data_IF_480140651524
#
_entry.id   IF_480140651524
#
_cell.length_a   1.000
_cell.length_b   1.000
_cell.length_c   1.000
_cell.angle_alpha   90.00
_cell.angle_beta   90.00
_cell.angle_gamma   90.00
#
_symmetry.space_group_name_H-M   'P 1'
#
loop_
_entity.id
_entity.type
_entity.pdbx_description
1 polymer ?
#
# COMPACT_ATOMS: atom_id res chain seq x y z
N UNK A 1 -8.63 1.67 0.77
CA UNK A 1 -7.12 1.43 -0.49
C UNK A 1 -6.23 0.81 0.91
N UNK A 2 -6.27 -0.25 0.94
CA UNK A 2 -4.63 -0.77 1.17
C UNK A 2 -3.89 -0.47 0.64
N UNK A 3 -3.04 0.60 0.84
CA UNK A 3 -2.13 1.24 -0.05
C UNK A 3 -1.27 0.31 -1.16
N UNK A 4 -1.72 0.05 -2.08
CA UNK A 4 -0.92 -0.90 -2.92
C UNK A 4 0.44 0.12 -2.94
N UNK A 5 1.20 0.62 -1.73
CA UNK A 5 3.21 0.89 -1.48
C UNK A 5 3.06 -0.15 -2.41
N UNK A 6 4.10 0.22 -3.08
CA UNK A 6 4.95 -0.63 -4.05
C UNK A 6 4.50 -2.25 -4.41
N UNK A 7 3.49 -2.58 -4.68
CA UNK A 7 3.23 -4.05 -4.73
C UNK A 7 4.41 -4.21 -5.92
N UNK A 8 5.33 -5.07 -5.76
CA UNK A 8 6.30 -6.11 -6.55
C UNK A 8 5.29 -6.42 -7.14
N UNK A 9 4.82 -6.64 -8.89
CA UNK A 9 3.25 -6.41 -9.33
C UNK A 9 3.41 -8.02 -10.04
N UNK A 10 2.90 -9.07 -9.20
CA UNK A 10 2.25 -10.05 -9.33
C UNK A 10 1.38 -10.56 -9.97
N UNK A 11 1.37 -10.73 -11.33
CA UNK A 11 0.53 -11.44 -11.92
C UNK A 11 -0.59 -11.93 -12.26
N UNK A 12 -0.86 -12.19 -13.82
CA UNK A 12 -2.14 -12.80 -13.85
C UNK A 12 -2.19 -14.43 -15.00
N UNK A 13 -3.04 -14.83 -14.97
CA UNK A 13 -3.25 -16.38 -15.39
C UNK A 13 -2.90 -17.89 -16.56
N UNK A 14 -2.52 -18.50 -16.30
CA UNK A 14 -2.46 -20.25 -16.84
C UNK A 14 -3.89 -20.42 -17.50
N UNK A 15 -4.18 -20.89 -18.54
CA UNK A 15 -5.69 -21.42 -19.41
C UNK A 15 -5.86 -22.38 -18.38
N UNK A 16 -7.01 -22.44 -17.27
CA UNK A 16 -7.72 -23.92 -16.48
C UNK A 16 -8.91 -23.97 -17.00
N UNK A 17 -9.47 -24.65 -18.09
CA UNK A 17 -10.89 -24.93 -18.05
C UNK A 17 -11.80 -25.62 -16.78
N UNK A 18 -12.56 -25.14 -16.87
CA UNK A 18 -14.04 -25.45 -15.97
C UNK A 18 -14.04 -26.95 -15.34
N UNK A 19 -12.97 -27.81 -15.79
CA UNK A 19 -12.89 -29.56 -15.24
C UNK A 19 -11.84 -29.41 -14.18
N UNK A 20 -11.08 -28.50 -13.93
CA UNK A 20 -9.80 -28.46 -12.86
C UNK A 20 -10.35 -28.38 -11.77
N UNK A 21 -11.65 -27.19 -11.81
CA UNK A 21 -12.13 -26.59 -10.71
C UNK A 21 -12.86 -27.34 -9.85
N UNK A 22 -13.28 -28.71 -10.27
CA UNK A 22 -14.50 -29.89 -9.71
C UNK A 22 -14.00 -30.38 -8.65
N UNK A 23 -12.42 -30.38 -8.92
CA UNK A 23 -11.63 -31.50 -8.05
C UNK A 23 -10.99 -31.53 -6.81
N UNK A 24 -11.39 -30.10 -6.29
CA UNK A 24 -10.30 -29.47 -4.56
C UNK A 24 -11.28 -30.04 -4.03
N UNK A 25 -11.05 -31.09 -2.84
CA UNK A 25 -12.31 -31.37 -1.74
C UNK A 25 -12.65 -30.30 -0.83
N UNK A 26 -14.27 -30.42 -1.10
CA UNK A 26 -14.93 -29.01 -0.17
C UNK A 26 -14.57 -29.37 1.27
N UNK A 27 -13.93 -29.04 1.80
CA UNK A 27 -13.53 -29.15 3.43
C UNK A 27 -14.89 -27.65 3.78
N UNK A 28 -15.90 -27.78 4.12
CA UNK A 28 -16.82 -27.14 4.92
C UNK A 28 -16.25 -26.96 6.02
N UNK A 29 -15.71 -25.90 6.81
CA UNK A 29 -15.23 -25.58 7.83
C UNK A 29 -16.73 -24.97 8.70
N UNK A 30 -17.52 -25.61 9.94
CA UNK A 30 -18.90 -24.95 10.42
C UNK A 30 -18.35 -23.78 10.90
N UNK A 31 -19.51 -22.90 11.13
CA UNK A 31 -19.30 -21.95 11.47
C UNK A 31 -19.61 -21.95 13.37
N UNK A 32 -18.59 -22.12 13.91
CA UNK A 32 -17.88 -21.91 15.35
C UNK A 32 -17.90 -21.02 15.74
N UNK A 33 -18.53 -20.48 16.86
CA UNK A 33 -17.66 -19.04 17.50
C UNK A 33 -16.58 -19.43 18.33
N UNK A 34 -15.32 -18.15 18.15
CA UNK A 34 -14.23 -18.99 18.75
C UNK A 34 -14.41 -17.93 20.00
N UNK A 35 -14.58 -18.61 21.17
CA UNK A 35 -14.79 -18.03 22.19
C UNK A 35 -13.53 -18.34 22.89
N UNK A 36 -12.70 -17.10 23.06
CA UNK A 36 -11.31 -17.21 23.57
C UNK A 36 -11.69 -16.78 25.18
N UNK A 37 -11.68 -17.79 26.19
CA UNK A 37 -11.74 -17.86 27.75
C UNK A 37 -10.03 -17.65 28.16
N UNK A 38 -10.62 -16.61 28.82
CA UNK A 38 -8.99 -16.67 29.86
C UNK A 38 -10.04 -16.31 31.10
N UNK A 39 -9.50 -16.73 32.43
CA UNK A 39 -10.23 -17.02 33.91
C UNK A 39 -9.63 -15.41 34.06
N UNK A 40 -10.55 -15.13 35.24
CA UNK A 40 -10.96 -13.84 35.85
C UNK A 40 -10.89 -12.22 35.64
N UNK A 41 -11.68 -11.63 34.60
CA UNK A 41 -12.02 -10.86 34.59
C UNK A 41 -13.90 -10.57 34.88
N UNK A 42 -14.04 -9.82 35.30
CA UNK A 42 -15.66 -9.55 35.29
C UNK A 42 -16.37 -8.79 34.14
N UNK A 43 -17.27 -8.98 33.46
CA UNK A 43 -17.51 -8.60 32.11
C UNK A 43 -17.50 -7.07 32.03
N UNK A 44 -16.55 -6.96 31.51
CA UNK A 44 -16.56 -5.61 30.42
C UNK A 44 -17.78 -5.60 29.37
N UNK A 45 -18.41 -5.31 28.82
CA UNK A 45 -18.80 -5.31 27.44
C UNK A 45 -17.56 -6.27 26.33
N UNK A 46 -18.35 -7.49 26.36
CA UNK A 46 -17.22 -8.37 25.58
C UNK A 46 -17.33 -8.00 24.48
N UNK A 47 -16.09 -7.75 23.78
CA UNK A 47 -15.76 -7.82 22.57
C UNK A 47 -16.15 -8.68 21.78
N UNK A 48 -16.76 -8.81 20.52
CA UNK A 48 -17.27 -10.28 19.82
C UNK A 48 -16.13 -9.92 18.69
N UNK A 49 -15.02 -10.86 18.14
CA UNK A 49 -14.65 -11.04 16.97
C UNK A 49 -15.61 -12.51 16.57
N UNK A 50 -15.70 -11.31 15.03
CA UNK A 50 -16.32 -12.26 13.87
C UNK A 50 -15.87 -12.21 12.47
N UNK A 51 -15.77 -13.55 11.79
CA UNK A 51 -15.30 -12.58 10.23
C UNK A 51 -16.58 -12.65 10.05
N UNK A 52 -16.24 -11.11 8.86
CA UNK A 52 -17.27 -10.53 7.94
C UNK A 52 -17.33 -11.29 6.43
N UNK A 53 -18.12 -11.81 6.46
CA UNK A 53 -18.32 -12.77 5.00
C UNK A 53 -18.23 -12.41 3.79
N UNK A 54 -17.66 -12.81 3.43
CA UNK A 54 -17.17 -12.54 1.88
C UNK A 54 -18.63 -12.95 1.20
N UNK A 55 -19.15 -11.64 0.24
CA UNK A 55 -20.33 -11.73 -0.55
C UNK A 55 -20.28 -12.53 -1.37
N UNK A 56 -20.90 -13.01 -2.72
CA UNK A 56 -20.74 -13.56 -3.77
C UNK A 56 -20.72 -12.83 -4.42
N UNK A 57 -21.77 -11.68 -4.88
CA UNK A 57 -22.31 -10.41 -5.51
C UNK A 57 -22.47 -9.25 -4.66
N UNK A 58 -21.94 -8.16 -5.38
CA UNK A 58 -22.26 -6.74 -5.01
C UNK A 58 -24.36 -6.46 -5.19
N UNK A 59 -24.30 -6.48 -3.77
CA UNK A 59 -25.74 -6.16 -3.69
C UNK A 59 -25.88 -5.27 -2.48
N UNK A 60 -27.34 -4.67 -2.08
CA UNK A 60 -27.57 -3.94 -1.17
C UNK A 60 -27.22 -4.17 0.11
N UNK A 61 -27.07 -5.51 0.74
CA UNK A 61 -26.63 -6.27 1.60
C UNK A 61 -25.08 -6.23 1.93
N UNK A 62 -24.43 -6.42 0.90
CA UNK A 62 -22.86 -6.56 0.68
C UNK A 62 -22.53 -4.96 0.36
N UNK A 63 -23.22 -4.31 -0.06
CA UNK A 63 -22.95 -2.55 0.08
C UNK A 63 -22.63 -1.88 1.37
N UNK A 64 -24.30 -2.45 1.99
CA UNK A 64 -23.91 -1.80 3.75
C UNK A 64 -22.61 -2.49 4.47
N UNK A 65 -22.75 -3.83 4.48
CA UNK A 65 -22.55 -4.27 5.65
C UNK A 65 -20.50 -3.76 5.39
N UNK A 66 -19.85 -4.06 4.10
CA UNK A 66 -18.41 -3.67 3.55
C UNK A 66 -18.71 -2.08 3.59
N UNK A 67 -19.86 -1.32 3.56
CA UNK A 67 -20.00 0.13 3.68
C UNK A 67 -19.45 0.67 5.09
N UNK A 68 -19.90 -0.08 6.18
CA UNK A 68 -19.43 0.12 7.65
C UNK A 68 -18.17 -0.28 7.70
N UNK A 69 -17.67 -0.94 6.76
CA UNK A 69 -15.91 -1.31 7.07
C UNK A 69 -15.37 -0.71 6.48
N UNK A 70 -15.51 0.31 5.57
CA UNK A 70 -15.06 1.39 4.99
C UNK A 70 -15.24 2.60 5.65
N UNK A 71 -16.24 2.63 6.59
CA UNK A 71 -16.37 3.64 7.06
C UNK A 71 -15.27 3.38 8.18
N UNK A 72 -15.09 2.82 8.85
CA UNK A 72 -14.30 2.50 9.95
C UNK A 72 -12.95 3.01 9.88
N UNK A 73 -12.32 2.61 8.71
CA UNK A 73 -11.20 2.92 8.16
C UNK A 73 -11.08 4.26 7.57
N UNK A 74 -12.00 4.56 7.12
CA UNK A 74 -12.05 6.40 6.68
C UNK A 74 -11.89 7.05 8.09
N UNK A 75 -12.60 6.58 8.94
CA UNK A 75 -12.43 7.08 10.12
C UNK A 75 -10.73 7.40 11.07
N UNK A 76 -11.13 6.10 10.95
CA UNK A 76 -9.21 5.64 11.55
C UNK A 76 -7.67 6.56 10.92
N UNK A 77 -8.28 6.68 9.79
CA UNK A 77 -7.34 7.20 8.54
C UNK A 77 -7.39 8.59 8.59
N UNK A 78 -8.70 9.63 8.59
CA UNK A 78 -8.58 10.75 9.51
C UNK A 78 -7.73 11.42 10.78
N UNK A 79 -7.94 9.86 11.47
CA UNK A 79 -7.51 10.42 12.84
C UNK A 79 -5.89 10.32 12.40
N UNK A 80 -5.05 9.48 11.81
CA UNK A 80 -3.63 9.57 11.63
C UNK A 80 -3.27 9.77 10.86
N UNK A 81 -3.89 10.53 9.26
CA UNK A 81 -3.46 11.26 8.27
C UNK A 81 -3.79 12.75 8.16
N UNK A 82 -4.99 13.07 8.56
CA UNK A 82 -6.20 13.85 8.32
C UNK A 82 -6.55 14.02 6.85
N UNK A 83 -6.28 12.90 6.40
CA UNK A 83 -7.30 12.44 5.39
C UNK A 83 -8.13 11.23 5.38
N UNK A 84 -9.21 11.14 4.75
CA UNK A 84 -10.00 9.88 4.38
C UNK A 84 -9.61 9.66 2.56
N UNK A 85 -8.95 10.26 1.82
CA UNK A 85 -8.57 10.40 0.59
C UNK A 85 -8.79 8.85 -0.13
N UNK A 86 -7.41 8.28 1.01
CA UNK A 86 -7.06 7.15 0.73
C UNK A 86 -7.77 5.48 0.65
N UNK A 87 -8.92 5.73 1.23
CA UNK A 87 -9.83 4.86 2.33
C UNK A 87 -10.58 4.08 0.67
N UNK A 88 -10.93 2.78 1.28
CA UNK A 88 -11.70 1.96 0.05
C UNK A 88 -13.26 2.19 0.68
N UNK A 89 -13.74 2.05 -0.25
CA UNK A 89 -15.18 2.00 -0.21
C UNK A 89 -16.29 0.98 -0.58
N UNK A 90 -17.00 0.57 -0.18
CA UNK A 90 -17.87 -1.04 -0.35
C UNK A 90 -17.39 -2.10 -1.89
N UNK A 91 -17.72 -1.34 -2.72
CA UNK A 91 -17.00 -2.31 -4.03
C UNK A 91 -15.49 -2.01 -4.33
N UNK A 92 -14.87 -1.46 -3.57
CA UNK A 92 -13.49 -1.11 -3.91
C UNK A 92 -12.57 -2.67 -2.71
N UNK A 93 -13.66 -2.62 -1.51
CA UNK A 93 -13.44 -3.83 -0.42
C UNK A 93 -14.16 -5.32 -0.99
N UNK A 94 -15.23 -4.86 -2.07
CA UNK A 94 -15.44 -6.17 -2.76
C UNK A 94 -14.58 -6.59 -3.27
N UNK A 95 -14.08 -5.87 -4.11
CA UNK A 95 -12.96 -6.12 -5.18
C UNK A 95 -12.00 -7.11 -4.73
N UNK A 96 -11.64 -6.53 -3.79
CA UNK A 96 -9.92 -6.68 -3.09
C UNK A 96 -10.31 -8.56 -2.20
N UNK A 97 -11.79 -8.58 -1.73
CA UNK A 97 -11.96 -9.88 -1.40
C UNK A 97 -12.26 -10.25 -2.57
N UNK A 98 -12.16 -10.65 -3.77
CA UNK A 98 -12.43 -11.60 -4.88
C UNK A 98 -10.84 -11.91 -5.55
N UNK A 99 -9.72 -10.89 -4.95
CA UNK A 99 -8.66 -10.82 -5.61
C UNK A 99 -7.93 -12.41 -5.83
N UNK A 100 -7.77 -12.40 -7.07
CA UNK A 100 -7.16 -14.14 -7.02
C UNK A 100 -6.31 -14.56 -7.04
N UNK A 101 -4.85 -13.75 -6.69
CA UNK A 101 -3.72 -13.93 -6.29
C UNK A 101 -3.78 -14.45 -4.70
N UNK A 102 -4.50 -13.05 -3.99
CA UNK A 102 -4.28 -13.18 -2.56
C UNK A 102 -5.81 -13.79 -1.71
N UNK A 103 -5.79 -14.60 -0.90
CA UNK A 103 -6.84 -14.75 0.00
C UNK A 103 -6.94 -13.55 0.45
N UNK A 104 -8.35 -12.93 0.74
CA UNK A 104 -8.53 -11.59 1.86
C UNK A 104 -9.27 -12.22 2.58
N UNK A 105 -9.03 -12.04 3.54
CA UNK A 105 -10.32 -12.22 4.72
C UNK A 105 -10.86 -11.35 6.01
N UNK A 106 -11.49 -10.53 6.20
CA UNK A 106 -11.98 -9.51 7.01
C UNK A 106 -12.47 -10.05 8.38
N UNK A 107 -11.93 -9.81 9.36
CA UNK A 107 -11.86 -10.06 10.91
C UNK A 107 -13.01 -8.54 11.62
N UNK A 108 -14.00 -8.53 12.20
CA UNK A 108 -14.89 -7.53 12.48
C UNK A 108 -14.70 -8.00 14.18
N UNK A 109 -14.57 -6.64 14.79
CA UNK A 109 -14.92 -6.35 16.45
C UNK A 109 -15.77 -5.90 16.42
N UNK A 110 -17.00 -6.33 17.46
CA UNK A 110 -18.39 -5.52 17.88
C UNK A 110 -18.37 -5.63 18.94
N UNK A 111 -18.98 -4.19 19.50
CA UNK A 111 -19.38 -3.72 20.78
C UNK A 111 -21.21 -4.06 20.61
N UNK A 112 -21.97 -5.18 21.35
CA UNK A 112 -23.01 -5.30 20.78
C UNK A 112 -23.12 -5.34 19.23
N UNK A 113 -23.88 -4.82 18.79
CA UNK A 113 -23.95 -5.18 16.96
C UNK A 113 -22.88 -3.84 16.77
N UNK A 114 -22.43 -3.27 16.83
CA UNK A 114 -21.88 -1.57 16.42
C UNK A 114 -19.89 -2.44 16.17
N UNK A 115 -19.59 -2.52 15.02
CA UNK A 115 -18.25 -2.72 14.33
C UNK A 115 -17.21 -1.40 15.04
N UNK A 116 -16.61 -2.10 15.57
CA UNK A 116 -15.52 -1.23 16.34
C UNK A 116 -14.24 -1.47 16.38
N UNK A 117 -14.04 -2.42 15.00
CA UNK A 117 -11.95 -2.42 14.80
C UNK A 117 -12.74 -3.92 13.78
N UNK A 118 -11.63 -3.94 12.60
CA UNK A 118 -10.98 -4.46 11.95
C UNK A 118 -9.81 -5.55 11.70
N UNK A 119 -9.36 -6.52 11.62
CA UNK A 119 -8.19 -7.54 11.16
C UNK A 119 -8.69 -7.75 9.54
N UNK A 120 -7.57 -7.17 8.55
CA UNK A 120 -7.77 -7.47 6.88
C UNK A 120 -6.20 -8.21 7.37
N UNK A 121 -6.67 -9.66 6.64
CA UNK A 121 -5.90 -10.81 6.91
C UNK A 121 -5.48 -11.24 5.28
N UNK A 122 -4.71 -10.84 4.61
CA UNK A 122 -3.81 -10.91 2.73
C UNK A 122 -3.37 -12.45 3.09
N UNK A 123 -3.64 -13.43 2.88
CA UNK A 123 -2.67 -14.45 2.78
C UNK A 123 -2.24 -14.95 1.06
N UNK A 124 -1.01 -14.51 0.42
CA UNK A 124 -0.48 -14.77 -0.43
C UNK A 124 -1.11 -16.54 -0.85
N UNK A 125 -1.05 -16.23 -2.54
CA UNK A 125 -1.13 -17.86 -3.13
C UNK A 125 -0.22 -18.36 -3.97
N UNK A 126 0.50 -17.22 -4.51
CA UNK A 126 1.84 -17.52 -5.26
C UNK A 126 3.16 -17.61 -4.86
N UNK A 127 3.39 -16.42 -4.24
CA UNK A 127 4.62 -15.74 -3.96
C UNK A 127 4.75 -15.49 -2.13
N UNK A 128 5.80 -15.80 -1.53
CA UNK A 128 5.25 -15.88 -0.06
C UNK A 128 4.15 -16.52 0.74
N UNK A 129 3.88 -17.60 -0.17
CA UNK A 129 2.60 -18.29 0.68
C UNK A 129 2.77 -19.30 1.95
N UNK A 130 3.86 -18.84 2.42
CA UNK A 130 3.94 -19.18 4.32
C UNK A 130 4.08 -17.41 5.02
N UNK A 131 3.67 -16.83 4.29
CA UNK A 131 3.72 -15.08 5.00
C UNK A 131 1.82 -15.02 5.01
N UNK A 132 1.42 -14.44 5.96
CA UNK A 132 0.31 -13.47 5.59
C UNK A 132 0.89 -11.71 6.15
N UNK A 133 -0.09 -11.11 5.59
CA UNK A 133 -0.11 -9.72 5.77
C UNK A 133 -1.00 -9.59 6.59
N UNK A 134 -0.84 -8.72 7.90
CA UNK A 134 -2.28 -7.96 8.70
C UNK A 134 -2.09 -6.59 8.85
N UNK A 135 -3.53 -6.24 8.88
CA UNK A 135 -3.90 -4.83 8.74
C UNK A 135 -4.83 -4.66 10.14
N UNK A 136 -4.71 -4.14 11.22
CA UNK A 136 -5.56 -3.96 12.36
C UNK A 136 -6.23 -2.46 11.98
N UNK A 137 -7.30 -2.23 12.45
CA UNK A 137 -7.79 -1.07 12.32
C UNK A 137 -8.89 -0.64 13.62
N UNK A 138 -8.81 0.02 14.58
CA UNK A 138 -9.69 0.01 15.62
C UNK A 138 -10.03 1.42 15.30
N UNK A 139 -11.63 1.70 15.74
CA UNK A 139 -12.35 3.02 16.12
C UNK A 139 -12.12 3.60 17.06
N UNK A 140 -11.19 5.33 16.73
CA UNK A 140 -10.88 5.96 17.18
C UNK A 140 -11.34 6.41 19.02
N UNK A 141 -13.03 5.96 18.89
CA UNK A 141 -13.24 6.03 19.74
C UNK A 141 -13.36 4.50 20.90
N UNK A 142 -12.77 3.96 20.73
CA UNK A 142 -12.60 2.43 21.08
C UNK A 142 -10.93 1.78 21.01
N UNK A 143 -9.87 2.57 20.95
CA UNK A 143 -8.74 1.85 21.54
C UNK A 143 -8.51 1.68 22.36
N UNK A 144 -8.48 1.80 23.65
CA UNK A 144 -8.36 1.63 24.84
C UNK A 144 -9.13 0.71 25.47
N UNK A 145 -9.93 -0.20 24.47
CA UNK A 145 -10.33 -1.43 25.22
C UNK A 145 -9.84 -2.65 24.92
N UNK A 146 -8.68 -2.75 24.26
CA UNK A 146 -8.09 -4.07 24.04
C UNK A 146 -8.92 -4.58 22.75
N UNK A 147 -9.73 -3.97 22.32
CA UNK A 147 -10.11 -4.47 20.76
C UNK A 147 -9.02 -4.88 19.98
N UNK A 148 -7.74 -3.94 19.51
CA UNK A 148 -6.33 -4.38 18.51
C UNK A 148 -5.91 -5.85 19.25
N UNK A 149 -5.96 -5.88 20.24
CA UNK A 149 -4.76 -7.18 21.02
C UNK A 149 -5.92 -8.26 20.63
N UNK A 150 -6.93 -8.24 20.42
CA UNK A 150 -7.99 -9.42 20.49
C UNK A 150 -8.46 -9.43 18.82
N UNK A 151 -8.47 -8.53 18.15
CA UNK A 151 -7.88 -8.72 16.33
C UNK A 151 -6.78 -9.32 16.06
N UNK A 152 -5.65 -9.06 16.60
CA UNK A 152 -4.58 -9.48 16.03
C UNK A 152 -4.64 -10.90 16.70
N UNK A 153 -4.87 -11.30 17.78
CA UNK A 153 -4.63 -12.47 18.25
C UNK A 153 -5.39 -13.69 17.34
N UNK A 154 -6.67 -13.18 17.71
CA UNK A 154 -7.41 -13.75 15.89
C UNK A 154 -7.26 -14.26 14.83
N UNK A 155 -6.39 -12.90 13.96
CA UNK A 155 -5.75 -12.83 12.64
C UNK A 155 -4.64 -13.83 13.03
N UNK A 156 -4.24 -13.79 14.22
CA UNK A 156 -2.61 -14.56 14.07
C UNK A 156 -3.06 -16.40 14.16
N UNK A 157 -3.98 -16.45 14.91
CA UNK A 157 -4.86 -17.65 15.16
C UNK A 157 -4.99 -17.86 13.68
N UNK A 158 -5.82 -17.41 12.67
CA UNK A 158 -6.54 -17.52 11.06
C UNK A 158 -5.17 -17.99 10.74
N UNK A 159 -4.06 -17.03 10.74
CA UNK A 159 -2.99 -17.13 9.78
C UNK A 159 -2.19 -18.49 10.13
N UNK A 160 -2.08 -18.71 11.62
CA UNK A 160 -1.59 -20.29 11.61
C UNK A 160 -2.21 -21.51 11.30
N UNK A 161 -3.54 -21.67 11.33
CA UNK A 161 -4.01 -22.30 10.61
C UNK A 161 -4.38 -22.68 9.50
N UNK A 162 -4.11 -21.31 8.62
CA UNK A 162 -3.92 -21.07 7.41
C UNK A 162 -2.20 -21.85 7.14
N UNK A 163 -1.69 -22.42 8.13
CA UNK A 163 -0.18 -22.82 7.32
C UNK A 163 1.02 -21.78 7.44
N UNK A 164 0.41 -20.72 7.43
CA UNK A 164 1.25 -19.35 7.58
C UNK A 164 2.25 -19.70 8.52
N UNK A 165 3.73 -19.20 8.84
CA UNK A 165 4.31 -19.19 9.63
C UNK A 165 5.48 -18.08 9.83
N UNK A 166 5.19 -17.12 9.34
CA UNK A 166 5.22 -15.53 9.69
C UNK A 166 4.36 -14.59 9.18
N UNK A 167 4.35 -13.56 10.10
CA UNK A 167 3.17 -12.51 9.93
C UNK A 167 3.55 -11.65 10.23
N UNK A 168 3.19 -10.82 9.00
CA UNK A 168 3.74 -8.92 8.89
C UNK A 168 2.68 -8.53 8.97
N UNK A 169 2.41 -7.27 10.15
CA UNK A 169 1.88 -6.57 10.95
C UNK A 169 2.03 -5.30 10.09
N UNK A 170 1.30 -4.26 9.60
CA UNK A 170 1.18 -3.22 8.79
C UNK A 170 0.76 -2.31 9.96
N UNK A 171 0.99 -1.29 9.72
CA UNK A 171 1.00 0.00 10.42
C UNK A 171 0.73 1.67 9.96
N UNK A 172 0.19 2.48 10.53
CA UNK A 172 0.08 3.49 9.90
C UNK A 172 -0.01 4.37 11.14
N UNK A 173 1.32 5.69 10.52
CA UNK A 173 1.59 6.45 11.91
C UNK A 173 1.59 7.80 10.96
N UNK A 174 1.05 9.04 11.90
CA UNK A 174 1.53 10.40 11.57
C UNK A 174 2.58 11.38 10.94
N UNK A 175 2.35 11.76 10.33
CA UNK A 175 3.42 13.03 9.56
C UNK A 175 5.07 13.53 10.25
N UNK A 176 5.74 13.37 10.54
CA UNK A 176 6.56 14.05 11.04
C UNK A 176 6.83 15.45 12.08
N UNK A 177 5.67 16.35 11.29
CA UNK A 177 5.40 17.22 12.19
C UNK A 177 4.13 16.87 13.13
N UNK A 178 3.61 15.66 13.03
CA UNK A 178 2.45 15.60 14.43
C UNK A 178 3.13 14.27 15.26
N UNK A 179 4.16 13.93 15.04
CA UNK A 179 5.04 13.19 15.94
C UNK A 179 4.74 13.09 17.20
N UNK A 180 4.28 14.52 17.86
CA UNK A 180 4.69 14.76 19.02
C UNK A 180 3.12 14.49 19.60
N UNK A 181 3.00 13.41 20.11
CA UNK A 181 1.82 12.97 21.15
C UNK A 181 1.70 10.87 20.79
N UNK A 182 0.01 10.94 21.53
CA UNK A 182 0.34 9.90 20.88
C UNK A 182 0.67 8.98 19.54
N UNK A 183 0.01 9.68 18.83
CA UNK A 183 0.13 8.87 17.12
C UNK A 183 -1.38 9.56 16.47
N UNK A 184 -1.93 10.79 17.04
CA UNK A 184 -3.19 11.32 16.53
C UNK A 184 -2.60 13.08 15.75
N UNK A 185 -2.84 13.34 14.48
CA UNK A 185 -3.07 14.60 14.02
C UNK A 185 -3.93 14.96 15.32
N UNK A 186 -3.16 16.34 15.59
CA UNK A 186 -3.72 17.88 16.25
C UNK A 186 -3.85 16.76 18.06
N UNK A 187 -3.45 15.89 18.54
CA UNK A 187 -4.13 15.11 19.99
C UNK A 187 -3.13 16.06 21.25
N UNK A 188 -4.15 16.16 21.92
CA UNK A 188 -3.81 17.54 23.50
C UNK A 188 -3.52 16.47 24.10
N UNK A 189 -2.72 15.33 24.28
CA UNK A 189 -2.36 14.54 25.30
C UNK A 189 -0.53 15.03 24.54
N UNK A 190 -0.56 16.80 24.82
CA UNK A 190 -0.11 16.87 25.57
C UNK A 190 0.91 17.42 26.19
N UNK A 191 1.21 18.73 26.14
CA UNK A 191 2.71 19.41 26.06
C UNK A 191 3.44 18.85 25.12
N UNK A 192 4.54 19.61 23.83
CA UNK A 192 5.77 18.97 23.14
C UNK A 192 6.35 18.18 24.25
N UNK A 193 5.94 16.52 24.58
CA UNK A 193 7.07 15.62 24.88
C UNK A 193 8.01 16.03 23.84
N UNK A 194 9.52 16.31 24.13
CA UNK A 194 10.57 16.10 23.32
C UNK A 194 10.27 14.54 23.47
N UNK A 195 10.34 13.88 22.32
CA UNK A 195 10.73 12.70 22.54
C UNK A 195 12.03 12.50 22.44
N UNK A 196 12.70 12.14 23.28
CA UNK A 196 14.11 11.56 23.30
C UNK A 196 14.79 11.34 22.53
N UNK A 197 16.32 11.57 22.21
CA UNK A 197 16.47 10.27 20.72
C UNK A 197 16.49 9.16 20.74
N UNK A 198 16.79 8.55 22.57
CA UNK A 198 16.46 7.62 23.31
C UNK A 198 15.00 6.74 22.45
N UNK A 199 14.40 7.43 22.85
CA UNK A 199 12.60 7.11 22.71
C UNK A 199 12.10 6.14 21.18
N UNK A 200 12.89 6.11 20.47
CA UNK A 200 12.74 5.74 19.04
C UNK A 200 13.47 4.36 18.60
N UNK A 201 12.76 3.48 17.65
CA UNK A 201 12.95 2.18 17.40
C UNK A 201 13.28 2.77 15.92
N UNK A 202 14.60 1.49 15.68
CA UNK A 202 15.01 2.04 14.26
C UNK A 202 14.65 0.10 13.66
N UNK A 203 14.23 0.45 12.41
CA UNK A 203 13.69 0.04 11.70
C UNK A 203 15.68 -0.78 10.99
N UNK A 204 14.70 -2.42 10.91
CA UNK A 204 16.31 -3.55 10.56
C UNK A 204 16.74 -3.55 9.61
N UNK A 205 16.31 -2.95 8.62
CA UNK A 205 16.96 -2.66 6.90
C UNK A 205 17.55 -1.18 7.14
N UNK A 206 17.52 -0.30 7.58
CA UNK A 206 17.66 0.86 8.01
C UNK A 206 16.72 2.19 7.41
N UNK A 207 15.67 1.85 6.92
CA UNK A 207 15.06 2.54 6.52
C UNK A 207 14.56 4.04 7.53
N UNK A 208 14.50 3.49 8.57
CA UNK A 208 13.70 4.91 9.54
C UNK A 208 13.53 4.63 10.82
N UNK A 209 13.21 5.55 11.69
CA UNK A 209 12.41 5.63 12.72
C UNK A 209 11.24 5.73 13.59
N UNK A 210 10.54 5.22 13.94
CA UNK A 210 9.12 5.73 14.42
C UNK A 210 9.55 5.79 16.33
N UNK A 211 8.78 6.61 16.71
CA UNK A 211 8.65 7.18 18.30
C UNK A 211 8.43 5.99 18.69
N UNK A 212 8.86 5.71 19.92
CA UNK A 212 8.07 4.34 20.82
C UNK A 212 6.55 5.19 21.81
N UNK A 213 7.08 6.45 22.00
CA UNK A 213 5.97 7.50 22.43
C UNK A 213 4.16 7.05 21.34
N UNK A 214 4.53 6.57 20.38
CA UNK A 214 3.16 6.47 19.28
C UNK A 214 2.54 4.87 19.96
N UNK A 215 1.37 5.33 19.83
CA UNK A 215 0.11 4.17 20.09
C UNK A 215 1.03 2.86 19.08
N UNK A 216 0.79 2.93 17.72
CA UNK A 216 0.92 1.99 16.90
C UNK A 216 2.29 1.11 17.09
N UNK A 217 3.25 1.86 17.19
CA UNK A 217 4.56 1.57 17.67
C UNK A 217 4.39 0.40 18.82
N UNK A 218 3.83 1.19 19.75
CA UNK A 218 4.04 0.42 21.18
C UNK A 218 3.19 -0.80 21.44
N UNK A 219 2.77 -1.16 20.63
CA UNK A 219 0.81 -1.95 19.81
C UNK A 219 1.91 -3.16 19.70
N UNK A 220 2.25 -2.72 18.27
CA UNK A 220 3.38 -4.09 17.60
C UNK A 220 4.17 -4.29 18.91
N UNK A 221 5.19 -3.46 19.34
CA UNK A 221 6.32 -4.09 19.95
C UNK A 221 5.20 -4.63 21.19
N UNK A 222 4.73 -4.61 22.05
CA UNK A 222 3.64 -5.47 22.80
C UNK A 222 3.27 -6.48 22.25
N UNK A 223 3.11 -6.96 21.03
CA UNK A 223 2.83 -8.14 20.56
C UNK A 223 3.83 -9.04 19.85
N UNK A 224 5.03 -8.48 20.13
CA UNK A 224 6.42 -9.23 19.96
C UNK A 224 7.03 -9.39 18.49
N UNK A 225 6.52 -7.92 17.85
CA UNK A 225 7.10 -7.81 16.44
C UNK A 225 8.14 -6.23 16.51
N UNK A 226 8.51 -6.94 15.58
CA UNK A 226 10.21 -6.85 14.84
C UNK A 226 9.82 -5.61 13.72
N UNK A 227 10.12 -4.11 13.85
CA UNK A 227 10.44 -2.98 12.91
C UNK A 227 11.14 -3.74 11.56
N UNK A 228 10.69 -3.97 10.82
CA UNK A 228 11.38 -4.22 9.65
C UNK A 228 11.54 -2.90 8.53
N UNK A 229 10.71 -2.64 8.26
CA UNK A 229 10.96 -1.10 7.19
C UNK A 229 9.57 0.08 7.41
N UNK A 230 10.12 1.13 7.49
CA UNK A 230 9.45 2.12 7.41
C UNK A 230 9.30 3.20 5.60
N UNK A 231 8.48 4.02 5.83
CA UNK A 231 7.82 4.20 4.43
C UNK A 231 7.82 5.67 4.35
N UNK A 232 7.86 6.74 4.58
CA UNK A 232 7.29 8.36 4.16
C UNK A 232 6.56 8.20 3.32
N UNK A 233 4.96 8.60 3.81
CA UNK A 233 3.59 8.63 3.08
C UNK A 233 3.46 10.37 2.47
N UNK A 234 4.31 10.88 1.29
CA UNK A 234 4.33 11.99 0.85
C UNK A 234 2.84 12.31 -0.22
N UNK A 235 2.42 13.30 -0.13
CA UNK A 235 1.26 13.99 -1.07
C UNK A 235 2.11 15.03 -1.49
N UNK A 236 1.83 15.08 -3.18
CA UNK A 236 1.48 16.53 -4.03
C UNK A 236 0.68 16.95 -4.53
N UNK A 237 0.44 17.75 -4.14
CA UNK A 237 -0.98 18.57 -4.54
C UNK A 237 -1.12 18.88 -6.28
N UNK A 238 -1.92 18.75 -7.03
CA UNK A 238 -1.93 18.68 -7.98
C UNK A 238 -3.42 19.64 -8.64
N UNK A 239 -3.67 20.11 -9.85
CA UNK A 239 -2.27 20.34 -10.96
C UNK A 239 -1.20 21.32 -9.83
N UNK A 240 -0.26 21.35 -10.58
CA UNK A 240 0.93 21.73 -9.85
C UNK A 240 0.91 23.30 -10.85
N UNK A 241 1.04 24.28 -9.87
CA UNK A 241 1.54 25.73 -10.74
C UNK A 241 1.99 25.90 -12.06
N UNK A 242 1.54 26.50 -13.15
CA UNK A 242 2.29 26.58 -14.44
C UNK A 242 3.45 27.35 -14.04
N UNK A 243 3.58 27.94 -13.47
CA UNK A 243 5.09 28.91 -13.49
C UNK A 243 6.24 27.76 -12.80
N UNK A 244 5.95 27.41 -11.55
CA UNK A 244 6.52 26.19 -11.38
C UNK A 244 7.02 25.05 -12.15
N UNK A 245 5.45 24.19 -12.90
CA UNK A 245 5.70 23.07 -14.55
C UNK A 245 6.78 23.69 -15.26
N UNK A 246 6.71 25.10 -15.63
CA UNK A 246 7.16 25.84 -16.69
C UNK A 246 8.85 25.37 -15.99
N UNK A 247 8.91 26.37 -14.89
CA UNK A 247 10.74 26.43 -14.07
C UNK A 247 11.13 24.69 -14.07
N UNK A 248 10.48 24.10 -13.57
CA UNK A 248 11.13 22.87 -13.60
C UNK A 248 11.45 21.77 -15.01
N UNK A 249 10.29 22.30 -16.12
CA UNK A 249 10.51 21.76 -17.46
C UNK A 249 12.26 22.48 -17.71
N UNK A 250 12.32 23.63 -17.32
CA UNK A 250 13.13 24.18 -18.12
C UNK A 250 14.44 23.82 -17.67
N UNK A 251 14.88 23.27 -16.33
CA UNK A 251 15.68 23.06 -15.20
C UNK A 251 16.15 21.13 -16.15
N UNK A 252 15.11 20.67 -16.53
CA UNK A 252 15.44 19.44 -16.94
C UNK A 252 16.22 19.57 -18.09
N UNK A 253 15.38 20.22 -19.37
CA UNK A 253 16.03 20.24 -20.38
C UNK A 253 17.41 21.30 -20.24
N UNK A 254 17.93 21.98 -19.56
CA UNK A 254 19.08 22.20 -19.06
C UNK A 254 20.41 21.37 -18.87
N UNK A 255 19.51 20.34 -18.49
CA UNK A 255 20.33 19.03 -18.09
C UNK A 255 21.70 18.46 -19.67
N UNK A 256 22.70 17.89 -19.06
CA UNK A 256 23.36 17.75 -20.25
C UNK A 256 23.22 16.59 -21.13
N UNK A 257 22.97 16.22 -22.82
CA UNK A 257 22.82 15.55 -23.95
C UNK A 257 20.73 15.42 -23.00
N UNK A 258 20.30 15.87 -22.67
CA UNK A 258 18.91 16.68 -22.59
C UNK A 258 17.70 16.20 -23.96
N UNK A 259 19.30 16.31 -24.97
CA UNK A 259 18.60 16.19 -26.32
C UNK A 259 18.97 14.87 -26.93
N UNK A 260 19.31 14.03 -26.03
CA UNK A 260 19.63 12.44 -26.62
C UNK A 260 18.37 11.70 -26.28
N UNK A 261 17.24 12.30 -25.07
CA UNK A 261 16.18 12.01 -24.82
C UNK A 261 14.47 12.11 -25.08
N UNK A 262 13.86 10.90 -25.50
CA UNK A 262 12.51 11.29 -25.87
C UNK A 262 11.26 10.89 -25.02
N UNK A 263 10.70 11.48 -24.33
CA UNK A 263 9.52 10.90 -24.11
C UNK A 263 8.52 10.67 -24.78
N UNK A 264 8.14 9.19 -23.72
CA UNK A 264 6.75 8.82 -24.33
C UNK A 264 5.63 8.83 -23.48
N UNK A 265 4.41 9.14 -23.87
CA UNK A 265 3.39 8.47 -22.92
C UNK A 265 1.91 8.08 -23.37
N UNK A 266 1.35 7.55 -22.65
CA UNK A 266 0.03 6.80 -23.09
C UNK A 266 -0.70 6.66 -21.53
N UNK A 267 -2.45 6.46 -21.66
CA UNK A 267 -3.35 5.95 -20.73
C UNK A 267 -3.44 4.71 -21.26
N UNK A 268 -3.46 3.95 -20.08
CA UNK A 268 -4.07 2.25 -19.74
C UNK A 268 -2.68 1.32 -20.33
N UNK A 269 -2.95 0.75 -21.65
CA UNK A 269 -2.25 -0.37 -21.87
C UNK A 269 -1.04 0.41 -23.41
N UNK A 270 0.04 -0.42 -23.03
CA UNK A 270 1.22 0.17 -23.71
C UNK A 270 1.36 0.15 -25.08
N UNK A 271 1.73 0.70 -26.46
CA UNK A 271 2.00 0.20 -27.37
C UNK A 271 2.94 -1.12 -27.65
N UNK A 272 2.69 -2.00 -28.49
CA UNK A 272 3.03 -3.04 -28.41
C UNK A 272 4.77 -3.40 -28.97
N UNK A 273 4.99 -2.46 -29.69
CA UNK A 273 6.57 -1.88 -29.69
C UNK A 273 7.38 -2.08 -28.01
N UNK A 274 7.00 -1.31 -27.50
CA UNK A 274 7.71 -1.97 -26.06
C UNK A 274 7.46 -2.12 -24.75
N UNK A 275 6.46 -3.30 -25.14
CA UNK A 275 6.36 -4.33 -24.26
C UNK A 275 7.54 -5.04 -23.78
N UNK A 276 8.41 -5.54 -24.57
CA UNK A 276 10.02 -6.33 -24.54
C UNK A 276 10.24 -5.12 -23.60
N UNK A 277 10.77 -3.98 -23.71
CA UNK A 277 11.25 -3.11 -23.39
C UNK A 277 10.97 -2.85 -21.60
N UNK A 278 9.59 -2.30 -21.74
CA UNK A 278 8.68 -2.27 -20.37
C UNK A 278 9.03 -3.45 -19.41
N UNK A 279 9.12 -4.74 -19.93
CA UNK A 279 9.45 -6.17 -19.21
C UNK A 279 10.94 -5.85 -18.69
N UNK A 280 11.77 -5.83 -19.37
CA UNK A 280 13.28 -5.18 -19.07
C UNK A 280 13.60 -4.00 -18.12
N UNK A 281 12.45 -3.26 -18.14
CA UNK A 281 12.47 -2.13 -16.65
C UNK A 281 11.96 -2.62 -15.79
N UNK A 282 11.00 -3.41 -15.89
CA UNK A 282 10.26 -3.75 -14.15
C UNK A 282 11.47 -4.75 -13.91
N UNK A 283 12.19 -5.64 -14.79
CA UNK A 283 12.36 -6.71 -14.43
C UNK A 283 14.20 -5.63 -13.28
N UNK A 284 14.09 -4.61 -13.29
CA UNK A 284 15.53 -3.72 -13.10
C UNK A 284 14.65 -3.16 -11.07
N UNK A 285 13.55 -3.00 -11.64
CA UNK A 285 13.07 -2.88 -10.16
C UNK A 285 13.49 -3.34 -8.91
N UNK A 286 13.42 -4.17 -8.70
CA UNK A 286 14.18 -4.92 -7.16
C UNK A 286 15.65 -4.86 -7.18
N UNK A 287 16.16 -4.78 -7.95
CA UNK A 287 17.79 -4.87 -8.24
C UNK A 287 18.09 -2.93 -7.68
N UNK A 288 17.28 -2.17 -7.74
CA UNK A 288 17.41 -1.18 -8.02
C UNK A 288 16.74 -0.07 -6.50
N UNK A 289 15.89 -1.21 -6.17
CA UNK A 289 15.34 -0.90 -4.87
C UNK A 289 16.43 -0.20 -3.72
N UNK A 290 15.53 0.49 -2.74
CA UNK A 290 16.65 0.90 -1.66
C UNK A 290 16.94 -0.35 -0.67
N UNK A 291 16.39 -1.19 -0.53
CA UNK A 291 15.86 -2.30 0.01
C UNK A 291 15.91 -3.29 -0.75
N UNK A 292 16.58 -4.15 -0.81
CA UNK A 292 16.38 -5.48 -1.59
C UNK A 292 15.12 -6.14 -0.98
N UNK A 293 14.19 -6.90 -2.15
CA UNK A 293 13.38 -7.65 -2.12
C UNK A 293 13.72 -9.40 -1.06
N UNK A 294 12.76 -9.37 -0.14
CA UNK A 294 13.19 -10.61 0.58
C UNK A 294 13.21 -12.10 -0.30
N UNK A 295 11.96 -12.10 -0.96
CA UNK A 295 11.97 -12.83 -2.28
C UNK A 295 11.67 -12.57 -3.12
N UNK A 296 12.54 -13.38 -4.10
CA UNK A 296 12.35 -12.96 -5.52
C UNK A 296 11.29 -13.36 -6.12
N UNK A 297 10.75 -12.57 -6.95
CA UNK A 297 9.47 -13.38 -7.70
C UNK A 297 10.06 -14.29 -8.40
N UNK A 298 9.89 -15.37 -8.51
CA UNK A 298 10.31 -16.11 -9.51
C UNK A 298 9.58 -16.72 -10.96
N UNK A 299 8.47 -15.65 -11.44
CA UNK A 299 8.07 -15.56 -12.93
C UNK A 299 8.94 -14.44 -13.54
N UNK A 300 9.71 -14.56 -14.56
CA UNK A 300 10.48 -13.25 -15.16
C UNK A 300 9.52 -12.71 -15.76
N UNK A 301 9.82 -11.45 -15.99
CA UNK A 301 9.44 -10.23 -16.62
C UNK A 301 9.24 -10.50 -18.33
N UNK A 302 7.94 -10.70 -18.81
CA UNK A 302 8.35 -10.33 -20.45
C UNK A 302 7.09 -9.77 -20.49
N UNK A 303 6.94 -10.06 -22.26
CA UNK A 303 5.74 -8.75 -22.96
C UNK A 303 4.30 -8.86 -22.41
N UNK A 304 4.37 -10.34 -21.78
CA UNK A 304 2.77 -11.21 -21.67
C UNK A 304 2.57 -10.79 -20.22
N UNK A 305 3.52 -10.61 -19.47
CA UNK A 305 3.41 -10.41 -18.32
C UNK A 305 3.14 -8.87 -18.07
N UNK A 306 3.74 -7.85 -18.83
CA UNK A 306 3.24 -6.37 -18.98
C UNK A 306 1.65 -6.41 -19.26
N UNK A 307 1.31 -7.03 -20.68
CA UNK A 307 0.11 -7.10 -20.82
C UNK A 307 -1.16 -7.58 -19.30
N UNK A 308 -0.67 -8.52 -18.98
CA UNK A 308 -1.37 -9.62 -17.54
C UNK A 308 -1.77 -8.24 -16.72
N UNK A 309 -0.42 -7.73 -16.37
CA UNK A 309 -0.69 -6.83 -15.32
C UNK A 309 -1.40 -5.35 -15.38
N UNK A 310 -1.22 -4.93 -16.95
CA UNK A 310 -2.26 -3.58 -17.38
C UNK A 310 -3.82 -4.46 -17.33
N UNK A 311 -3.95 -5.42 -17.88
CA UNK A 311 -5.20 -6.13 -17.73
C UNK A 311 -5.63 -6.22 -15.97
N UNK A 312 -5.13 -6.19 -14.85
CA UNK A 312 -5.59 -6.64 -14.12
C UNK A 312 -5.89 -5.08 -13.52
N UNK A 313 -4.85 -4.40 -13.89
CA UNK A 313 -5.48 -2.77 -13.51
C UNK A 313 -6.65 -2.45 -13.76
N UNK A 314 -6.97 -2.72 -15.43
CA UNK A 314 -8.28 -2.28 -15.95
C UNK A 314 -9.34 -2.74 -15.40
N UNK A 315 -9.26 -4.29 -15.23
CA UNK A 315 -10.24 -4.97 -14.56
C UNK A 315 -10.39 -4.40 -13.15
N UNK A 316 -9.68 -4.24 -12.58
CA UNK A 316 -10.20 -3.79 -11.21
C UNK A 316 -10.82 -1.48 -11.57
N UNK A 317 -10.74 -1.32 -12.40
CA UNK A 317 -11.30 -0.37 -12.88
C UNK A 317 -10.31 1.15 -13.03
N UNK A 318 -9.18 0.62 -12.51
CA UNK A 318 -7.92 1.98 -12.61
C UNK A 318 -7.94 2.05 -13.59
N UNK A 319 -7.07 3.36 -13.86
CA UNK A 319 -6.80 4.48 -14.97
C UNK A 319 -5.08 4.26 -14.69
N UNK A 320 -4.14 3.84 -15.61
CA UNK A 320 -2.91 3.82 -15.63
C UNK A 320 -2.16 4.94 -16.40
N UNK A 321 -1.74 5.74 -15.99
CA UNK A 321 -0.78 7.13 -16.78
C UNK A 321 0.83 6.92 -16.72
N UNK A 322 0.70 6.02 -17.67
CA UNK A 322 2.37 5.94 -17.91
C UNK A 322 3.53 6.58 -18.71
N UNK A 323 4.64 6.83 -18.58
CA UNK A 323 5.53 7.58 -19.60
C UNK A 323 6.98 7.02 -19.01
N UNK A 324 7.60 6.88 -20.75
CA UNK A 324 8.71 6.27 -20.62
C UNK A 324 9.56 7.28 -21.10
N UNK A 325 10.73 6.45 -21.09
CA UNK A 325 11.82 7.86 -21.62
C UNK A 325 12.87 6.69 -22.62
N UNK A 326 12.92 7.29 -23.76
CA UNK A 326 13.71 6.56 -25.02
C UNK A 326 15.15 7.51 -25.05
N UNK A 327 16.02 6.69 -25.15
CA UNK A 327 17.53 7.39 -25.68
C UNK A 327 18.15 6.93 -26.69
N UNK A 328 17.52 8.26 -27.52
CA UNK A 328 17.60 8.21 -29.42
C UNK A 328 18.74 7.94 -29.77
N UNK A 329 19.68 8.13 -28.97
CA UNK A 329 21.23 7.25 -29.65
C UNK A 329 20.99 5.74 -29.74
N UNK A 330 20.87 5.00 -28.96
CA UNK A 330 20.51 3.43 -28.49
C UNK A 330 19.48 2.79 -29.26
N UNK A 331 17.96 3.87 -29.07
CA UNK A 331 16.49 3.28 -29.44
C UNK A 331 16.20 2.68 -28.45
N UNK A 332 16.83 2.18 -26.90
CA UNK A 332 16.04 1.76 -26.05
C UNK A 332 15.30 2.57 -24.69
N UNK A 333 14.30 1.78 -24.25
CA UNK A 333 13.75 2.88 -22.87
C UNK A 333 14.61 2.67 -21.76
N UNK A 334 14.75 3.66 -21.43
CA UNK A 334 15.78 3.56 -20.32
C UNK A 334 15.13 4.15 -19.07
N UNK A 335 14.06 4.40 -18.62
CA UNK A 335 13.05 4.87 -17.50
C UNK A 335 11.69 4.53 -17.38
N UNK A 336 11.03 4.64 -16.82
CA UNK A 336 9.40 5.17 -16.77
C UNK A 336 9.29 5.64 -15.54
N UNK A 337 8.00 5.74 -15.51
CA UNK A 337 7.13 6.05 -14.39
C UNK A 337 5.83 5.98 -14.62
N UNK A 338 5.07 5.74 -13.63
CA UNK A 338 3.52 5.18 -13.35
C UNK A 338 2.58 5.85 -12.30
N UNK A 339 1.48 6.50 -12.58
CA UNK A 339 0.56 6.75 -11.80
C UNK A 339 -0.82 6.38 -11.88
N UNK A 340 -1.54 5.64 -10.85
CA UNK A 340 -2.44 5.02 -10.93
C UNK A 340 -3.81 5.36 -10.06
N UNK A 341 -4.53 5.80 -11.14
CA UNK A 341 -5.67 6.67 -10.61
C UNK A 341 -6.82 5.93 -10.02
N UNK A 342 -7.29 5.00 -9.11
CA UNK A 342 -8.19 4.72 -8.42
C UNK A 342 -9.50 4.72 -9.23
N UNK A 343 -10.35 3.77 -9.47
CA UNK A 343 -11.82 4.21 -9.77
C UNK A 343 -12.75 3.94 -9.47
N UNK A 344 -13.74 4.27 -8.14
CA UNK A 344 -14.12 6.24 -8.87
C UNK A 344 -12.76 6.93 -8.22
N UNK A 345 -12.66 7.84 -8.81
CA UNK A 345 -11.14 8.67 -8.48
C UNK A 345 -11.58 9.25 -7.19
N UNK A 346 -11.17 9.66 -5.74
CA UNK A 346 -11.32 10.41 -4.81
C UNK A 346 -10.45 11.50 -4.43
N UNK A 347 -10.60 12.06 -5.84
CA UNK A 347 -8.98 13.21 -5.71
C UNK A 347 -7.86 12.90 -5.39
N UNK A 348 -7.76 11.50 -5.61
CA UNK A 348 -6.28 10.80 -5.12
C UNK A 348 -5.69 10.03 -6.55
N UNK A 349 -4.75 10.52 -6.92
CA UNK A 349 -3.96 9.11 -7.70
C UNK A 349 -2.31 8.76 -7.21
N UNK A 350 -2.26 7.53 -7.17
CA UNK A 350 -1.37 6.99 -6.68
C UNK A 350 0.70 6.97 -7.67
N UNK A 351 1.13 7.50 -7.12
CA UNK A 351 2.62 7.41 -7.75
C UNK A 351 2.96 5.87 -7.31
N UNK A 352 3.38 5.19 -8.36
CA UNK A 352 3.63 3.81 -8.37
C UNK A 352 4.81 3.31 -8.40
N UNK A 353 5.55 3.05 -9.71
CA UNK A 353 7.26 2.45 -10.31
C UNK A 353 7.03 4.23 -10.50
N UNK A 354 8.60 4.41 -10.47
CA UNK A 354 9.78 5.18 -10.78
C UNK A 354 11.58 4.61 -11.23
N UNK A 355 11.62 4.07 -12.68
CA UNK A 355 13.02 3.59 -12.61
C UNK A 355 13.26 4.20 -14.00
N UNK A 356 14.62 4.72 -13.79
CA UNK A 356 15.71 5.34 -14.43
C UNK A 356 16.88 3.89 -14.55
N UNK A 357 17.45 3.45 -15.62
CA UNK A 357 18.43 2.56 -15.67
C UNK A 357 20.10 3.20 -15.55
N UNK A 358 20.72 2.47 -14.03
CA UNK A 358 21.63 2.96 -13.97
C UNK A 358 22.88 3.97 -14.55
N UNK A 359 22.84 3.42 -15.51
CA UNK A 359 23.91 4.25 -16.52
C UNK A 359 23.49 5.30 -17.38
N UNK A 360 22.24 5.74 -17.12
CA UNK A 360 21.58 6.93 -17.32
C UNK A 360 21.20 7.84 -16.53
N UNK A 361 21.41 7.52 -15.27
CA UNK A 361 21.23 8.21 -13.94
C UNK A 361 21.88 10.21 -13.77
N UNK A 362 21.59 10.82 -13.36
CA UNK A 362 22.31 11.61 -12.95
C UNK A 362 21.81 12.75 -13.82
N UNK A 363 20.80 12.57 -14.96
CA UNK A 363 20.79 13.59 -16.49
C UNK A 363 19.10 14.39 -15.42
N UNK A 364 18.85 14.11 -14.36
CA UNK A 364 17.27 14.72 -14.05
C UNK A 364 15.87 14.00 -14.63
N UNK A 365 16.24 12.49 -15.23
CA UNK A 365 15.17 11.92 -16.00
C UNK A 365 13.97 11.78 -15.41
N UNK A 366 13.93 11.21 -14.08
CA UNK A 366 13.36 10.96 -13.32
C UNK A 366 12.24 12.14 -12.97
N UNK A 367 12.61 13.28 -12.88
CA UNK A 367 11.89 14.55 -12.40
C UNK A 367 11.50 14.68 -13.78
N UNK A 368 12.04 15.04 -15.41
CA UNK A 368 11.46 14.45 -16.39
C UNK A 368 10.33 13.88 -16.59
N UNK A 369 10.65 12.17 -16.26
CA UNK A 369 9.03 11.57 -16.24
C UNK A 369 7.94 12.09 -15.56
N UNK A 370 8.51 12.32 -14.16
CA UNK A 370 7.33 12.82 -12.97
C UNK A 370 6.53 13.69 -13.79
N UNK A 371 7.26 14.62 -14.58
CA UNK A 371 6.58 15.97 -15.49
C UNK A 371 5.81 15.82 -16.00
N UNK A 372 6.11 14.87 -16.96
CA UNK A 372 5.21 14.42 -18.27
C UNK A 372 3.67 13.42 -17.56
N UNK A 373 4.31 13.08 -16.34
CA UNK A 373 2.95 11.72 -15.57
C UNK A 373 1.78 13.42 -15.35
N UNK A 374 2.67 14.35 -14.36
CA UNK A 374 1.65 15.51 -14.17
C UNK A 374 1.18 16.30 -15.37
N UNK A 375 1.62 15.95 -16.32
CA UNK A 375 0.49 16.61 -17.92
C UNK A 375 -0.37 16.06 -18.15
N UNK A 376 0.16 14.38 -17.88
CA UNK A 376 -1.36 13.08 -18.05
C UNK A 376 -2.26 14.12 -17.40
N UNK A 377 -1.81 13.65 -15.96
CA UNK A 377 -3.14 13.86 -15.37
C UNK A 377 -3.81 14.91 -15.00
N UNK A 378 -3.28 16.12 -15.38
CA UNK A 378 -4.39 17.23 -16.09
C UNK A 378 -4.98 17.65 -17.07
N UNK A 379 -4.81 16.58 -18.23
CA UNK A 379 -5.48 16.97 -19.08
C UNK A 379 -6.10 15.35 -18.79
N UNK A 380 -5.92 13.95 -18.66
CA UNK A 380 -6.59 13.33 -18.70
C UNK A 380 -7.81 12.17 -17.38
N UNK A 381 -7.29 13.09 -16.20
CA UNK A 381 -7.94 12.95 -14.80
C UNK A 381 -7.89 14.11 -14.47
N UNK A 382 -8.40 15.61 -14.34
CA UNK A 382 -8.52 16.62 -13.95
C UNK A 382 -9.53 17.08 -12.67
N UNK A 383 -10.37 15.70 -11.93
CA UNK A 383 -11.31 15.44 -10.76
C UNK A 383 -9.54 15.04 -9.57
N UNK A 384 -8.28 14.72 -10.29
CA UNK A 384 -6.90 14.54 -9.15
C UNK A 384 -6.72 15.85 -8.78
N UNK A 385 -6.93 15.74 -7.57
CA UNK A 385 -6.41 16.99 -6.45
C UNK A 385 -4.79 16.44 -6.25
N UNK A 386 -4.66 15.23 -5.69
CA UNK A 386 -3.80 15.19 -4.65
C UNK A 386 -3.08 13.77 -5.47
N UNK A 387 -1.36 13.79 -5.29
CA UNK A 387 -0.94 12.49 -5.63
C UNK A 387 -0.21 11.72 -4.25
N UNK A 388 -0.36 10.39 -4.29
CA UNK A 388 0.48 10.09 -3.07
C UNK A 388 1.18 9.28 -3.15
N UNK A 389 2.89 8.97 -2.83
CA UNK A 389 3.88 8.39 -3.16
C UNK A 389 3.95 7.81 -1.48
N UNK A 390 4.48 6.33 -1.54
CA UNK A 390 5.41 5.94 -0.47
C UNK A 390 6.40 5.33 -1.24
N UNK A 391 7.49 6.39 -0.21
CA UNK A 391 9.27 6.17 -0.28
C UNK A 391 9.70 5.71 0.43
N UNK A 392 10.42 4.91 0.85
CA UNK A 392 11.32 4.45 1.65
C UNK A 392 12.26 5.54 2.64
N UNK A 393 11.91 5.34 4.22
CA UNK A 393 12.26 7.12 4.27
C UNK A 393 13.52 7.36 4.23
N UNK A 394 14.64 6.49 4.22
CA UNK A 394 15.95 6.19 4.31
C UNK A 394 16.75 6.38 2.53
N UNK A 395 15.64 6.80 1.62
CA UNK A 395 15.85 6.96 0.61
C UNK A 395 15.93 7.94 0.56
N UNK A 396 16.90 9.20 0.51
CA UNK A 396 17.25 10.62 0.65
C UNK A 396 17.42 11.18 -0.75
N UNK A 397 17.80 10.30 -2.14
CA UNK A 397 17.77 10.34 -2.96
C UNK A 397 16.06 10.95 -3.35
N UNK A 398 15.38 9.97 -3.49
CA UNK A 398 14.06 10.10 -4.08
C UNK A 398 13.09 10.97 -3.21
N UNK A 399 13.21 10.97 -1.83
CA UNK A 399 12.73 11.84 -0.97
C UNK A 399 13.09 12.95 -1.50
N UNK A 400 14.23 13.44 -1.80
CA UNK A 400 14.66 14.96 -2.39
C UNK A 400 13.86 15.48 -3.71
N UNK A 401 14.07 14.27 -4.65
CA UNK A 401 13.08 14.60 -5.97
C UNK A 401 11.47 15.06 -5.69
N UNK A 402 10.69 14.12 -4.57
CA UNK A 402 9.10 14.27 -4.45
C UNK A 402 9.37 15.54 -3.68
N UNK A 403 10.06 15.90 -2.63
CA UNK A 403 10.05 17.62 -2.29
C UNK A 403 10.69 18.32 -3.31
N UNK A 404 11.31 18.38 -3.92
CA UNK A 404 11.25 19.26 -5.37
C UNK A 404 10.55 19.71 -6.47
N UNK A 405 9.47 18.56 -6.21
CA UNK A 405 8.09 18.65 -7.03
C UNK A 405 7.46 19.47 -6.46
N UNK A 406 7.50 19.48 -4.98
CA UNK A 406 6.46 20.49 -3.94
C UNK A 406 5.86 19.18 -2.78
N UNK A 407 5.88 17.94 -3.11
CA UNK A 407 5.54 17.25 -2.02
C UNK A 407 5.87 17.46 -0.69
N UNK A 408 4.91 17.12 0.26
CA UNK A 408 4.78 17.16 1.50
C UNK A 408 4.50 15.93 2.25
N UNK A 409 5.71 15.42 3.72
CA UNK A 409 5.14 14.22 4.02
C UNK A 409 3.92 14.46 5.00
N UNK A 410 3.13 14.00 4.87
CA UNK A 410 1.70 13.31 5.54
C UNK A 410 1.22 12.40 6.55
N UNK A 411 2.35 11.07 5.87
CA UNK A 411 2.45 10.05 7.31
C UNK A 411 3.47 9.36 7.11
N UNK A 412 3.73 8.35 8.05
CA UNK A 412 4.33 7.18 7.26
C UNK A 412 3.39 5.41 7.55
N UNK A 413 4.16 4.64 6.91
CA UNK A 413 3.59 3.39 7.04
C UNK A 413 4.56 2.50 7.55
N UNK A 414 4.44 1.67 8.21
CA UNK A 414 5.55 0.71 8.79
C UNK A 414 4.82 -1.16 8.46
N UNK A 415 6.32 -1.69 8.60
CA UNK A 415 6.23 -3.20 8.22
C UNK A 415 7.01 -3.71 9.38
N UNK A 416 6.05 -4.85 9.95
CA UNK A 416 6.66 -5.11 11.24
C UNK A 416 6.43 -6.94 11.37
N UNK A 417 6.87 -7.63 12.08
CA UNK A 417 7.06 -8.69 11.42
C UNK A 417 7.28 -9.50 12.84
N UNK A 418 6.58 -11.16 12.43
CA UNK A 418 6.89 -11.84 13.87
C UNK A 418 6.94 -13.43 13.12
N UNK A 419 7.90 -14.07 13.65
CA UNK A 419 7.12 -15.51 13.40
C UNK A 419 6.08 -16.25 14.14
N UNK A 420 5.12 -16.99 13.38
CA UNK A 420 4.32 -17.75 14.11
C UNK A 420 4.45 -19.56 13.89
N UNK A 421 3.82 -19.98 14.88
CA UNK A 421 3.86 -21.25 14.87
C UNK A 421 5.06 -22.11 15.21
N UNK A 422 6.13 -21.65 15.69
CA UNK A 422 7.40 -22.20 16.67
C UNK A 422 6.45 -22.62 17.67
N UNK A 423 6.42 -23.83 18.22
CA UNK A 423 6.31 -24.35 19.14
C UNK A 423 7.27 -25.69 19.54
#
# INVERSE_FOLDING_TARGET
MILRGPVDSDWAPLPLTSEALRAAPAARAQPGALTVERPDVLPSEAVQIRQIRTPEVFDEAAERALGEVADLVRRSREAIWGTGQLSNEAEDIFHDLHDPWERVVLLGAFLEDRLVGRAEIRLPLVVHTRSAVVLVTVDPECEDRGVGLELLAAAEQLSGAEARRRVTLQSEHPGPGDLQGDGRIGSPTGTMAQVSPEDWITASDGSGRLPLSNRQTRFAQRAGYTLRTVSDVSRLSVPLDPEEMRRLGQDVLASEGAEDYRTHVWKDEAPEQWLESLARLHSRIPSDAFAAPEVWDPEPWDAERVRRTEALRSSGGDRSLMAVMEHIPSGELVGMTEVVVPRPHRGAGLQDETVVLREHRGRRLGLRLKLENLRQIARETPGVESIYVWTHSGNTRMNLVNRRLGSVVVGRSAVWERAIGEA
#
